data_IF_766615296518
#
_entry.id   IF_766615296518
#
_cell.length_a   1.000
_cell.length_b   1.000
_cell.length_c   1.000
_cell.angle_alpha   90.00
_cell.angle_beta   90.00
_cell.angle_gamma   90.00
#
_symmetry.space_group_name_H-M   'P 1'
#
loop_
_entity.id
_entity.type
_entity.pdbx_description
1 polymer ?
#
# COMPACT_ATOMS: atom_id res chain seq x y z
N UNK A 1 -14.85 11.07 11.13
CA UNK A 1 -16.66 10.06 10.61
C UNK A 1 -15.97 10.49 9.21
N UNK A 2 -15.46 9.47 8.73
CA UNK A 2 -15.26 9.47 7.09
C UNK A 2 -17.14 9.16 6.71
N UNK A 3 -17.86 9.76 5.66
CA UNK A 3 -18.95 9.19 5.40
C UNK A 3 -19.36 8.05 5.13
N UNK A 4 -20.35 7.56 5.45
CA UNK A 4 -20.82 5.81 5.38
C UNK A 4 -20.98 5.98 3.91
N UNK A 5 -20.14 4.95 3.14
CA UNK A 5 -20.39 4.82 1.87
C UNK A 5 -20.47 5.69 0.38
N UNK A 6 -19.24 6.23 0.37
CA UNK A 6 -18.58 7.19 -0.65
C UNK A 6 -18.69 5.98 -1.84
N UNK A 7 -18.92 4.92 -1.94
CA UNK A 7 -18.81 3.97 -2.97
C UNK A 7 -19.96 3.73 -3.49
N UNK A 8 -21.57 4.25 -2.87
CA UNK A 8 -22.41 3.79 -3.19
C UNK A 8 -23.20 4.92 -3.82
N UNK A 9 -22.33 5.89 -3.99
CA UNK A 9 -23.12 7.54 -4.77
C UNK A 9 -22.72 7.55 -6.23
N UNK A 10 -22.27 6.56 -6.95
CA UNK A 10 -22.22 6.59 -8.32
C UNK A 10 -22.42 4.58 -8.42
N UNK A 11 -23.69 4.48 -8.79
CA UNK A 11 -23.25 3.23 -9.36
C UNK A 11 -23.44 2.57 -10.54
N UNK A 12 -21.95 2.73 -11.19
CA UNK A 12 -21.49 2.48 -12.67
C UNK A 12 -20.66 1.70 -12.25
N UNK A 13 -19.85 1.23 -13.39
CA UNK A 13 -18.73 0.61 -13.49
C UNK A 13 -17.50 1.46 -14.03
N UNK A 14 -16.38 1.43 -12.75
CA UNK A 14 -15.55 2.65 -12.38
C UNK A 14 -14.09 1.69 -12.89
N UNK A 15 -13.28 2.66 -13.93
CA UNK A 15 -12.21 2.41 -14.32
C UNK A 15 -11.44 3.66 -13.33
N UNK A 16 -10.34 2.61 -12.56
CA UNK A 16 -9.25 3.34 -11.92
C UNK A 16 -7.94 3.43 -12.78
N UNK A 17 -7.60 4.78 -13.02
CA UNK A 17 -5.80 4.54 -14.13
C UNK A 17 -4.38 4.45 -13.35
N UNK A 18 -4.86 5.02 -12.01
CA UNK A 18 -4.01 5.65 -11.14
C UNK A 18 -3.73 5.56 -9.64
N UNK A 19 -3.51 3.81 -9.37
CA UNK A 19 -3.42 2.92 -8.31
C UNK A 19 -2.11 2.83 -8.05
N UNK A 20 -1.28 2.89 -6.68
CA UNK A 20 -0.09 2.99 -6.63
C UNK A 20 -0.02 1.31 -5.56
N UNK A 21 -0.14 0.45 -6.30
CA UNK A 21 0.29 -0.95 -6.05
C UNK A 21 0.91 -0.74 -4.51
N UNK A 22 2.06 -0.42 -4.45
CA UNK A 22 3.28 0.07 -3.48
C UNK A 22 2.88 1.12 -2.15
N UNK A 23 1.10 1.31 -2.38
CA UNK A 23 0.47 1.92 -1.12
C UNK A 23 -1.05 1.32 -1.00
N UNK A 24 -0.99 -0.21 -1.60
CA UNK A 24 -2.72 0.12 -1.38
C UNK A 24 -2.66 -1.77 -0.99
N UNK A 25 -2.54 -1.73 0.17
CA UNK A 25 -2.54 -2.83 1.05
C UNK A 25 -3.16 -2.64 2.56
N UNK A 26 -3.58 -3.88 3.02
CA UNK A 26 -4.06 -3.97 4.10
C UNK A 26 -3.28 -3.71 5.55
N UNK A 27 -3.39 -2.77 6.14
CA UNK A 27 -2.51 -2.65 7.49
C UNK A 27 -1.87 -4.18 8.43
N UNK A 28 -3.40 -4.88 8.89
CA UNK A 28 -3.50 -5.47 8.95
C UNK A 28 -2.67 -6.79 8.50
N UNK A 29 -2.43 -7.02 7.11
CA UNK A 29 -1.39 -7.83 6.55
C UNK A 29 -0.32 -7.51 6.31
N UNK A 30 0.30 -6.13 6.56
CA UNK A 30 1.58 -5.40 6.91
C UNK A 30 2.00 -5.97 8.55
N UNK A 31 1.15 -5.99 9.60
CA UNK A 31 1.05 -6.68 10.84
C UNK A 31 1.31 -7.72 10.81
N UNK A 32 1.14 -8.43 10.45
CA UNK A 32 0.52 -10.21 9.87
C UNK A 32 2.56 -10.12 9.61
N UNK A 33 2.32 -9.97 8.13
CA UNK A 33 4.11 -10.05 7.52
C UNK A 33 5.13 -9.65 7.89
N UNK A 34 4.86 -8.79 8.99
CA UNK A 34 6.13 -7.69 9.80
C UNK A 34 6.35 -8.74 11.07
N UNK A 35 5.23 -9.76 11.61
CA UNK A 35 5.24 -10.51 13.52
C UNK A 35 6.30 -11.65 12.31
N UNK A 36 5.85 -12.40 11.34
CA UNK A 36 6.18 -13.41 10.65
C UNK A 36 7.68 -13.67 10.13
N UNK A 37 8.13 -12.24 9.87
CA UNK A 37 9.54 -12.06 9.22
C UNK A 37 10.21 -11.34 10.07
N UNK A 38 9.83 -11.59 11.33
CA UNK A 38 10.56 -10.12 12.40
C UNK A 38 11.20 -8.88 12.42
N UNK A 39 10.24 -8.29 11.26
CA UNK A 39 10.24 -6.87 11.26
C UNK A 39 9.76 -5.66 12.07
N UNK A 40 10.46 -5.08 12.87
CA UNK A 40 10.27 -4.51 13.23
C UNK A 40 8.88 -3.22 13.05
N UNK A 41 7.80 -2.89 14.11
CA UNK A 41 6.90 -1.82 13.80
C UNK A 41 6.99 -0.54 14.32
N UNK A 42 6.84 0.55 13.97
CA UNK A 42 6.18 1.47 15.30
C UNK A 42 5.21 1.36 16.19
N UNK A 43 4.21 0.37 15.39
CA UNK A 43 2.87 -0.09 16.39
C UNK A 43 2.98 -1.48 15.83
N UNK A 44 2.03 -2.41 16.44
CA UNK A 44 1.41 -3.58 15.75
C UNK A 44 -0.21 -3.61 16.32
N UNK A 45 -0.73 -2.50 16.83
CA UNK A 45 -2.03 -1.70 16.98
C UNK A 45 -2.22 -1.11 14.94
N UNK A 46 -3.71 -1.44 14.64
CA UNK A 46 -3.82 -1.26 13.31
C UNK A 46 -3.83 0.30 13.50
N UNK A 47 -4.64 0.82 14.65
CA UNK A 47 -5.13 1.92 14.35
C UNK A 47 -4.56 2.73 15.00
N UNK A 48 -3.34 3.01 15.26
CA UNK A 48 -1.92 4.09 15.76
C UNK A 48 -1.45 3.82 14.40
N UNK A 49 -1.02 2.19 13.69
CA UNK A 49 -0.11 2.23 12.68
C UNK A 49 -0.57 3.31 11.58
N UNK A 50 -2.36 2.71 11.45
CA UNK A 50 -2.95 3.85 10.29
C UNK A 50 -2.86 5.10 10.59
N UNK A 51 -2.67 5.98 11.60
CA UNK A 51 -2.42 7.07 12.30
C UNK A 51 -0.98 7.41 11.90
N UNK A 52 0.19 6.50 12.00
CA UNK A 52 1.43 7.10 12.04
C UNK A 52 2.08 6.79 10.17
N UNK A 53 1.42 5.98 9.71
CA UNK A 53 1.51 6.11 7.76
C UNK A 53 0.72 6.98 7.32
N UNK A 54 0.32 7.83 7.84
CA UNK A 54 -0.48 9.11 7.55
C UNK A 54 -1.97 9.20 6.55
N UNK A 55 -2.82 7.87 7.06
CA UNK A 55 -3.66 7.95 6.53
C UNK A 55 -4.91 9.09 6.84
N UNK A 56 -4.57 9.50 7.82
CA UNK A 56 -5.41 11.01 8.69
C UNK A 56 -4.91 12.07 9.05
N UNK A 57 -3.66 11.91 8.28
CA UNK A 57 -2.72 12.96 8.99
C UNK A 57 -2.40 14.00 7.44
N UNK A 58 -2.27 15.56 7.29
CA UNK A 58 -1.98 16.38 6.53
C UNK A 58 -0.82 16.44 6.43
N UNK A 59 -0.15 16.36 5.24
CA UNK A 59 1.38 16.40 5.21
C UNK A 59 2.05 17.69 4.56
N UNK A 60 3.02 18.66 4.45
CA UNK A 60 3.10 19.74 4.17
C UNK A 60 3.74 19.33 3.12
N UNK A 61 4.67 18.72 2.56
CA UNK A 61 4.74 18.18 1.39
C UNK A 61 4.45 16.51 0.75
N UNK A 62 5.17 16.36 -0.62
CA UNK A 62 4.70 15.10 -0.74
C UNK A 62 6.47 14.45 -0.19
N UNK A 63 7.20 15.03 -0.39
CA UNK A 63 8.51 14.30 0.05
C UNK A 63 8.13 14.26 1.57
N UNK A 64 7.56 14.42 2.40
CA UNK A 64 7.55 13.86 3.71
C UNK A 64 6.26 13.25 3.76
N UNK A 65 5.38 12.71 3.06
CA UNK A 65 4.68 11.92 2.77
C UNK A 65 5.28 10.88 2.20
N UNK A 66 6.01 10.77 1.54
CA UNK A 66 6.79 9.52 1.26
C UNK A 66 7.52 9.23 2.10
N UNK A 67 8.05 9.42 3.03
CA UNK A 67 8.88 9.20 4.12
C UNK A 67 7.96 8.05 4.92
N UNK A 68 6.49 7.96 4.25
CA UNK A 68 6.17 6.65 5.12
C UNK A 68 6.20 5.23 4.78
N UNK A 69 6.81 5.63 3.39
CA UNK A 69 6.97 4.38 2.73
C UNK A 69 8.35 3.94 3.23
N UNK A 70 9.11 3.63 4.37
CA UNK A 70 10.14 3.47 4.65
C UNK A 70 9.81 2.63 6.02
N UNK A 71 8.51 3.03 6.40
CA UNK A 71 7.81 1.84 7.29
C UNK A 71 7.22 0.67 6.34
N UNK A 72 6.60 1.02 5.40
CA UNK A 72 5.69 -0.19 5.01
C UNK A 72 6.60 -1.12 4.18
N UNK A 73 6.77 -0.52 2.90
CA UNK A 73 7.84 -1.55 2.21
C UNK A 73 8.91 -2.67 2.49
N UNK A 74 9.54 -2.74 3.57
CA UNK A 74 10.57 -3.35 4.01
C UNK A 74 9.48 -4.76 4.65
N UNK A 75 8.36 -4.63 4.66
CA UNK A 75 7.42 -5.73 5.45
C UNK A 75 7.40 -6.44 3.86
N UNK A 76 7.50 -6.10 3.18
CA UNK A 76 6.69 -6.96 1.92
C UNK A 76 8.19 -7.36 0.89
N UNK A 77 8.89 -6.46 0.84
CA UNK A 77 10.50 -6.52 -0.10
C UNK A 77 10.81 -7.59 -0.10
N UNK A 78 10.97 -7.81 -1.51
CA UNK A 78 11.62 -9.34 -2.17
C UNK A 78 11.26 -10.41 -1.39
N UNK A 79 10.12 -10.46 -0.79
CA UNK A 79 9.55 -11.51 -1.17
C UNK A 79 7.79 -11.43 -1.73
N UNK A 80 8.22 -12.69 -2.62
CA UNK A 80 7.45 -13.30 -3.65
C UNK A 80 5.49 -13.59 -3.37
N UNK A 81 5.28 -14.23 -2.46
CA UNK A 81 4.32 -14.74 -1.43
C UNK A 81 3.35 -13.43 -0.77
N UNK A 82 4.60 -12.70 -0.56
CA UNK A 82 3.93 -11.25 0.22
C UNK A 82 3.55 -10.33 -0.43
N UNK A 83 4.20 -9.88 -2.09
CA UNK A 83 3.65 -8.98 -3.18
C UNK A 83 3.01 -9.84 -3.80
N UNK A 84 2.62 -11.24 -4.08
CA UNK A 84 1.15 -11.87 -4.26
C UNK A 84 -0.06 -11.73 -3.46
N UNK A 85 0.59 -11.90 -2.42
CA UNK A 85 -0.99 -11.81 -1.39
C UNK A 85 -1.16 -10.11 -1.35
N UNK A 86 -0.21 -9.01 -1.57
CA UNK A 86 -1.00 -7.98 -1.22
C UNK A 86 -1.58 -7.85 -2.58
N UNK A 87 -0.79 -7.97 -3.52
CA UNK A 87 -2.14 -7.57 -5.20
C UNK A 87 -2.97 -8.05 -4.86
N UNK A 88 -3.14 -10.05 -4.81
CA UNK A 88 -4.86 -10.43 -4.81
C UNK A 88 -5.67 -9.56 -3.76
N UNK A 89 -4.87 -9.39 -2.61
CA UNK A 89 -6.21 -8.07 -1.74
C UNK A 89 -6.50 -7.15 -2.25
N UNK A 90 -5.40 -6.45 -2.79
CA UNK A 90 -5.33 -4.73 -3.68
C UNK A 90 -6.49 -4.99 -4.25
N UNK A 91 -6.77 -6.36 -5.06
CA UNK A 91 -7.57 -6.43 -6.36
C UNK A 91 -9.11 -6.69 -6.04
N UNK A 92 -8.92 -7.64 -4.55
CA UNK A 92 -10.77 -8.10 -4.02
C UNK A 92 -11.07 -7.00 -3.50
N UNK A 93 -10.29 -5.60 -2.75
CA UNK A 93 -10.47 -4.54 -2.23
C UNK A 93 -11.23 -3.66 -3.46
N UNK A 94 -10.54 -3.99 -4.51
CA UNK A 94 -11.01 -2.21 -6.06
C UNK A 94 -11.90 -3.15 -6.27
N UNK A 95 -12.08 -4.75 -5.90
CA UNK A 95 -13.77 -5.06 -6.96
C UNK A 95 -15.01 -4.83 -6.06
N UNK A 96 -14.87 -4.84 -4.65
CA UNK A 96 -15.76 -4.47 -3.88
C UNK A 96 -15.79 -2.95 -4.01
N UNK A 97 -15.01 -2.08 -4.35
CA UNK A 97 -15.12 -0.70 -4.11
C UNK A 97 -16.23 -0.73 -5.74
N UNK A 98 -16.34 -0.93 -6.16
CA UNK A 98 -17.23 -1.23 -7.69
C UNK A 98 -16.29 -1.02 -9.32
N UNK A 99 -14.63 -1.09 -8.77
CA UNK A 99 -13.90 -0.90 -9.70
C UNK A 99 -13.71 -2.03 -11.18
N UNK A 100 -13.95 -1.75 -12.34
CA UNK A 100 -14.40 -2.96 -12.97
C UNK A 100 -13.07 -3.26 -14.37
N UNK A 101 -12.52 -2.05 -13.89
CA UNK A 101 -11.01 -1.99 -14.40
C UNK A 101 -9.89 -1.22 -13.71
N UNK A 102 -8.58 -1.57 -13.48
CA UNK A 102 -7.69 -0.70 -12.66
C UNK A 102 -6.59 -0.90 -13.86
N UNK A 103 -5.30 0.18 -13.65
CA UNK A 103 -4.07 0.26 -13.87
C UNK A 103 -3.52 0.54 -12.74
N UNK A 104 -2.48 -0.73 -11.98
CA UNK A 104 -1.66 -0.90 -10.96
C UNK A 104 -0.38 -0.32 -11.32
N UNK A 105 -0.15 0.61 -10.75
CA UNK A 105 1.49 1.18 -11.12
C UNK A 105 1.90 1.08 -9.97
N UNK A 106 3.85 0.76 -9.48
CA UNK A 106 4.56 0.61 -8.56
C UNK A 106 5.83 0.75 -8.91
N UNK A 107 6.61 1.03 -7.76
CA UNK A 107 8.36 1.26 -8.46
C UNK A 107 9.07 -0.32 -7.81
N UNK A 108 9.21 -0.98 -8.65
CA UNK A 108 9.99 -2.42 -8.82
C UNK A 108 11.39 -2.11 -8.03
N UNK A 109 11.53 -1.11 -7.99
CA UNK A 109 13.15 -0.77 -6.91
C UNK A 109 12.37 -0.79 -5.03
N UNK A 110 11.54 -0.76 -4.54
CA UNK A 110 10.82 -1.07 -3.78
C UNK A 110 10.52 -1.96 -3.63
N UNK A 111 10.22 -3.17 -4.22
CA UNK A 111 9.55 -4.45 -4.15
C UNK A 111 10.89 -5.12 -3.81
N UNK A 112 12.44 -4.98 -4.95
CA UNK A 112 13.26 -5.73 -4.63
C UNK A 112 14.61 -5.18 -3.48
N UNK A 113 14.93 -6.67 -2.90
CA UNK A 113 16.04 -6.20 -2.14
C UNK A 113 17.27 -6.19 -2.42
N UNK A 114 17.72 -6.18 -3.93
CA UNK A 114 19.03 -6.10 -4.34
C UNK A 114 19.26 -5.14 -4.38
N UNK A 115 20.81 -4.45 -4.56
CA UNK A 115 21.26 -3.64 -4.78
C UNK A 115 21.29 -3.49 -6.27
N UNK A 116 20.08 -2.83 -6.71
CA UNK A 116 20.03 -3.13 -8.90
C UNK A 116 21.14 -1.71 -8.87
N UNK A 117 22.78 -1.83 -8.81
CA UNK A 117 23.42 -1.10 -8.81
C UNK A 117 23.20 0.04 -10.30
N UNK A 118 22.90 -0.32 -11.31
CA UNK A 118 22.70 -0.43 -12.53
C UNK A 118 22.06 -0.03 -13.41
N UNK A 119 20.76 0.84 -12.46
CA UNK A 119 19.27 1.74 -13.36
C UNK A 119 19.86 3.45 -12.58
N UNK A 120 21.21 3.67 -12.38
CA UNK A 120 20.87 5.23 -11.98
C UNK A 120 21.59 6.01 -13.07
N UNK A 121 21.08 5.51 -14.49
CA UNK A 121 20.72 6.67 -15.18
C UNK A 121 19.56 6.59 -16.34
N UNK A 122 18.52 7.66 -16.30
CA UNK A 122 17.65 7.82 -16.93
C UNK A 122 17.13 9.24 -17.24
#
# INVERSE_FOLDING_TARGET
MLPEDTNRRYNFPKAELHCHLDGSFRLSTCIELAKERGIELPSYDESELRSIVGLEKRFPNLVEYLQNFKITTPIFAADKDALSRLTIEAIEDKHKQGVSYIEFRFCPFLFANCNVSDITEA
#
